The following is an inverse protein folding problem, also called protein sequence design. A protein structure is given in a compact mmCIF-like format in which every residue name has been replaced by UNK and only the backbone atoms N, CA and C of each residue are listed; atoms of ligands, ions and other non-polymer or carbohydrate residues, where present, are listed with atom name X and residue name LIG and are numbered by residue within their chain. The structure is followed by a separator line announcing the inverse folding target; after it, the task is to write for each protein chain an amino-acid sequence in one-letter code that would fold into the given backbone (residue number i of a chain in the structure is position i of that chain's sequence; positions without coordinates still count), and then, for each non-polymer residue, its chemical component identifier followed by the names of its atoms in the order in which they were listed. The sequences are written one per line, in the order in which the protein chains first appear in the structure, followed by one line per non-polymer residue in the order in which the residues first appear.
data_IF_524450895787
#
_entry.id   IF_524450895787
#
_cell.length_a   1.000
_cell.length_b   1.000
_cell.length_c   1.000
_cell.angle_alpha   90.00
_cell.angle_beta   90.00
_cell.angle_gamma   90.00
#
_symmetry.space_group_name_H-M   'P 1'
#
loop_
_entity.id
_entity.type
_entity.pdbx_description
1 polymer ?
#
# COMPACT_ATOMS: atom_id res chain seq x y z
N UNK A 1 -3.54 -3.23 28.28
CA UNK A 1 -4.27 -3.41 27.32
C UNK A 1 -3.92 -3.82 26.61
N UNK A 2 -4.65 -5.33 26.19
CA UNK A 2 -4.28 -6.38 25.32
C UNK A 2 -5.70 -6.01 24.07
N UNK A 3 -4.66 -5.07 23.31
CA UNK A 3 -5.70 -3.99 22.39
C UNK A 3 -5.45 -4.99 21.18
N UNK A 4 -5.87 -5.58 19.81
CA UNK A 4 -5.89 -6.55 18.84
C UNK A 4 -5.08 -5.34 18.18
N UNK A 5 -3.99 -6.11 17.30
CA UNK A 5 -3.17 -4.89 16.18
C UNK A 5 -4.23 -3.85 15.13
N UNK A 6 -5.58 -4.55 14.95
CA UNK A 6 -5.97 -4.48 13.78
C UNK A 6 -7.03 -3.25 14.30
N UNK A 7 -7.12 -3.34 15.73
CA UNK A 7 -7.62 -1.90 16.49
C UNK A 7 -7.04 -0.52 16.83
N UNK A 8 -5.73 -1.43 17.11
CA UNK A 8 -4.63 -0.26 17.59
C UNK A 8 -4.48 0.48 15.81
N UNK A 9 -4.46 -0.45 14.57
CA UNK A 9 -4.33 0.41 13.33
C UNK A 9 -5.22 1.46 13.32
N UNK A 10 -7.00 0.69 13.33
CA UNK A 10 -8.02 1.80 13.21
C UNK A 10 -8.14 2.89 14.07
N UNK A 11 -7.28 3.00 15.48
CA UNK A 11 -7.36 4.37 15.84
C UNK A 11 -6.24 5.29 15.42
N UNK A 12 -5.21 4.69 14.51
CA UNK A 12 -4.24 5.70 14.05
C UNK A 12 -4.78 6.12 12.74
N UNK A 13 -5.65 5.12 12.13
CA UNK A 13 -6.04 5.90 10.59
C UNK A 13 -7.82 7.04 10.98
N UNK A 14 -8.04 6.38 12.53
CA UNK A 14 -8.94 7.40 12.57
C UNK A 14 -8.42 8.82 12.89
N UNK A 15 -7.07 8.65 14.05
CA UNK A 15 -6.21 10.01 14.16
C UNK A 15 -5.93 11.09 13.04
N UNK A 16 -5.52 10.01 11.98
CA UNK A 16 -5.20 10.82 10.86
C UNK A 16 -6.35 11.76 9.88
N UNK A 17 -7.49 11.01 10.15
CA UNK A 17 -9.03 11.64 9.46
C UNK A 17 -9.62 13.02 10.85
N UNK A 18 -9.26 12.88 11.87
CA UNK A 18 -9.44 14.13 13.01
C UNK A 18 -8.68 15.22 12.33
N UNK A 19 -7.05 15.05 12.34
CA UNK A 19 -6.05 16.04 11.78
C UNK A 19 -6.16 16.36 10.18
N UNK A 20 -6.46 16.23 9.68
CA UNK A 20 -6.46 16.45 8.19
C UNK A 20 -7.99 17.32 8.03
N UNK A 21 -8.61 17.42 9.26
CA UNK A 21 -9.83 18.35 8.90
C UNK A 21 -9.16 20.00 9.35
N UNK A 22 -8.22 20.09 10.10
CA UNK A 22 -7.70 21.62 10.61
C UNK A 22 -6.91 22.09 9.95
N UNK A 23 -5.61 21.39 9.72
CA UNK A 23 -4.56 21.44 9.02
C UNK A 23 -4.01 20.21 7.90
N UNK A 24 -2.80 20.98 7.00
CA UNK A 24 -2.58 20.25 6.03
C UNK A 24 -1.18 19.61 6.10
N UNK A 25 -1.23 17.96 6.20
CA UNK A 25 -0.40 16.84 6.27
C UNK A 25 0.31 16.22 5.26
N UNK A 26 1.54 15.76 4.79
CA UNK A 26 1.97 15.12 4.02
C UNK A 26 1.93 13.53 4.63
N UNK A 27 0.87 12.53 4.24
CA UNK A 27 0.93 11.45 4.71
C UNK A 27 1.17 10.62 4.12
N UNK A 28 1.94 9.47 5.18
CA UNK A 28 2.78 8.55 4.42
C UNK A 28 2.22 6.85 5.44
N UNK A 29 1.96 6.02 5.15
CA UNK A 29 1.04 4.84 4.72
C UNK A 29 1.68 3.59 4.48
N UNK A 30 2.45 2.69 5.23
CA UNK A 30 2.90 1.89 5.22
C UNK A 30 2.02 0.69 5.06
N UNK A 31 1.03 0.17 4.19
CA UNK A 31 0.32 -1.39 4.03
C UNK A 31 -0.58 -0.84 5.46
N UNK A 32 -2.35 -0.14 4.68
CA UNK A 32 -3.20 0.08 5.68
C UNK A 32 -3.99 -1.26 5.89
N UNK A 33 -4.49 -1.13 7.12
CA UNK A 33 -5.44 -2.37 7.48
C UNK A 33 -4.99 -3.80 7.38
N UNK A 34 -3.59 -4.28 8.09
CA UNK A 34 -3.20 -4.98 8.15
C UNK A 34 -3.57 -5.88 9.05
N UNK A 35 -4.02 -7.62 9.26
CA UNK A 35 -4.26 -8.54 9.99
C UNK A 35 -6.29 -8.25 10.00
N UNK A 36 -6.65 -8.04 8.74
CA UNK A 36 -8.12 -8.62 8.72
C UNK A 36 -8.11 -9.31 7.27
N UNK A 37 -8.96 -10.11 6.48
CA UNK A 37 -9.35 -10.47 5.25
C UNK A 37 -8.93 -9.65 4.32
N UNK A 38 -8.95 -10.53 3.29
CA UNK A 38 -8.09 -9.41 1.57
C UNK A 38 -9.26 -8.99 1.24
N UNK A 39 -10.63 -9.40 1.23
CA UNK A 39 -11.82 -8.41 0.56
C UNK A 39 -12.15 -7.38 1.42
N UNK A 40 -12.25 -7.27 2.96
CA UNK A 40 -12.67 -6.36 3.72
C UNK A 40 -11.15 -4.87 3.74
N UNK A 41 -10.05 -5.80 3.33
CA UNK A 41 -9.00 -5.00 3.54
C UNK A 41 -8.77 -4.32 1.80
N UNK A 42 -9.14 -4.80 0.61
CA UNK A 42 -9.28 -4.40 -0.80
C UNK A 42 -10.22 -3.03 -0.46
N UNK A 43 -11.69 -3.30 0.16
CA UNK A 43 -12.47 -2.18 -0.02
C UNK A 43 -12.23 -0.91 1.38
N UNK A 44 -12.12 -1.50 2.68
CA UNK A 44 -11.45 -0.58 3.38
C UNK A 44 -10.55 0.12 2.99
N UNK A 45 -9.59 0.09 2.23
CA UNK A 45 -7.95 0.66 1.33
C UNK A 45 -8.45 1.66 0.59
N UNK A 46 -9.42 1.32 -0.25
CA UNK A 46 -10.06 2.10 -1.27
C UNK A 46 -10.94 3.12 -0.33
N UNK A 47 -12.20 2.93 0.01
CA UNK A 47 -12.83 3.92 0.69
C UNK A 47 -12.24 4.96 1.66
N UNK A 48 -10.79 4.28 2.11
CA UNK A 48 -9.77 5.55 3.25
C UNK A 48 -9.58 6.03 2.05
N UNK A 49 -8.88 5.97 1.25
CA UNK A 49 -7.93 6.53 -0.26
C UNK A 49 -8.81 7.66 -1.07
N UNK A 50 -9.90 7.10 -1.17
CA UNK A 50 -11.31 8.20 -1.69
C UNK A 50 -11.65 9.48 -0.54
N UNK A 51 -11.25 9.43 1.18
CA UNK A 51 -11.61 9.98 2.02
C UNK A 51 -10.80 11.30 2.46
N UNK A 52 -9.27 10.70 1.94
CA UNK A 52 -7.82 11.25 1.81
C UNK A 52 -8.32 12.43 0.41
N UNK A 53 -8.08 12.05 -0.76
CA UNK A 53 -8.31 13.02 -1.86
C UNK A 53 -10.05 13.64 -1.58
N UNK A 54 -10.93 13.40 -1.40
CA UNK A 54 -11.88 14.00 -0.66
C UNK A 54 -11.95 15.34 0.04
N UNK A 55 -10.38 14.55 0.99
CA UNK A 55 -9.78 16.25 1.94
C UNK A 55 -8.64 17.12 1.23
N UNK A 56 -8.69 16.45 -0.43
CA UNK A 56 -7.15 17.22 -0.71
C UNK A 56 -6.23 17.00 0.47
N UNK A 57 -5.75 15.72 0.56
CA UNK A 57 -4.73 15.38 1.33
C UNK A 57 -3.40 14.95 0.45
N UNK A 58 -2.48 15.27 0.91
CA UNK A 58 -1.52 15.00 -0.08
C UNK A 58 -0.40 14.01 0.13
N UNK A 59 -0.08 12.50 0.20
CA UNK A 59 0.71 11.17 0.73
C UNK A 59 1.24 10.69 -0.28
N UNK A 60 2.11 9.36 0.71
CA UNK A 60 2.55 7.95 -0.29
C UNK A 60 1.51 6.81 0.41
N UNK A 61 1.35 6.12 -0.08
CA UNK A 61 0.62 4.52 0.43
C UNK A 61 1.65 3.49 -0.10
N UNK A 62 2.05 2.56 0.81
CA UNK A 62 3.51 1.16 0.33
C UNK A 62 2.02 0.24 0.06
N UNK A 63 1.83 -0.49 -0.83
CA UNK A 63 0.74 -1.87 -0.63
C UNK A 63 1.22 -3.10 -1.26
N UNK A 64 1.13 -4.38 -0.91
CA UNK A 64 0.70 -5.26 -1.96
C UNK A 64 0.10 -5.55 -2.55
N UNK A 65 -1.26 -5.35 -2.33
CA UNK A 65 -2.68 -5.17 -2.65
C UNK A 65 -3.03 -4.33 -3.81
N UNK A 66 -2.26 -4.72 -5.13
CA UNK A 66 -2.44 -4.79 -6.89
C UNK A 66 -4.19 -4.04 -6.50
N UNK A 67 -5.12 -4.72 -6.18
CA UNK A 67 -6.41 -4.13 -6.05
C UNK A 67 -6.45 -2.31 -5.71
N UNK A 68 -5.82 -1.92 -4.81
CA UNK A 68 -5.65 -0.62 -4.41
C UNK A 68 -5.14 -0.06 -5.27
N UNK A 69 -4.32 -0.55 -6.42
CA UNK A 69 -3.52 0.21 -7.70
C UNK A 69 -5.13 0.64 -8.62
N UNK A 70 -5.62 -0.32 -8.73
CA UNK A 70 -6.97 0.39 -9.85
C UNK A 70 -7.84 1.14 -9.22
N UNK A 71 -7.69 1.91 -9.07
CA UNK A 71 -8.04 3.64 -8.00
C UNK A 71 -8.27 4.21 -8.87
N UNK A 72 -6.65 4.74 -9.15
CA UNK A 72 -6.21 5.68 -10.10
C UNK A 72 -7.00 5.55 -11.49
N UNK A 73 -7.52 4.87 -12.05
CA UNK A 73 -8.20 4.60 -12.71
C UNK A 73 -9.78 5.27 -12.84
N UNK A 74 -10.31 5.50 -11.37
CA UNK A 74 -11.56 6.36 -10.59
C UNK A 74 -11.18 7.38 -10.17
N UNK A 75 -10.03 8.03 -9.80
CA UNK A 75 -9.47 9.33 -9.47
C UNK A 75 -8.01 9.57 -9.64
N UNK A 76 -8.31 11.12 -10.64
CA UNK A 76 -7.02 11.52 -11.35
C UNK A 76 -6.21 12.36 -10.41
N UNK A 77 -6.20 12.30 -9.13
CA UNK A 77 -5.58 12.44 -7.83
C UNK A 77 -5.01 11.47 -7.98
N UNK A 78 -4.90 10.52 -8.09
CA UNK A 78 -3.86 9.01 -7.43
C UNK A 78 -2.80 8.96 -9.06
N UNK A 79 -1.41 8.58 -8.71
CA UNK A 79 -0.77 8.00 -9.83
C UNK A 79 -0.09 6.70 -9.12
N UNK A 80 -0.13 5.77 -9.49
CA UNK A 80 0.42 4.61 -9.62
C UNK A 80 2.23 4.53 -9.71
N UNK A 81 3.19 4.19 -8.58
CA UNK A 81 4.47 3.84 -9.12
C UNK A 81 4.55 2.60 -8.68
N UNK A 82 6.01 2.22 -8.94
CA UNK A 82 6.33 0.48 -8.23
C UNK A 82 8.02 0.33 -8.30
N UNK A 83 8.40 -0.08 -7.47
CA UNK A 83 10.20 -0.52 -7.61
C UNK A 83 9.60 -2.40 -8.04
N UNK A 84 11.07 -2.36 -8.95
CA UNK A 84 10.71 -3.79 -9.25
C UNK A 84 11.83 -4.23 -9.04
N UNK A 85 11.91 -5.92 -9.29
CA UNK A 85 13.40 -6.91 -8.98
C UNK A 85 13.55 -7.53 -9.93
N UNK A 86 14.49 -7.87 -10.81
CA UNK A 86 15.08 -8.58 -11.75
C UNK A 86 15.48 -9.98 -11.52
N UNK A 87 15.65 -11.02 -12.45
CA UNK A 87 16.61 -12.25 -11.60
C UNK A 87 18.05 -12.35 -13.01
N UNK A 88 18.41 -11.63 -12.09
CA UNK A 88 19.85 -11.75 -13.02
C UNK A 88 21.39 -12.82 -13.07
N UNK A 89 21.66 -13.83 -13.54
CA UNK A 89 22.21 -14.54 -12.88
C UNK A 89 21.78 -15.93 -11.74
N UNK A 90 20.35 -15.89 -11.93
CA UNK A 90 20.11 -16.67 -10.63
C UNK A 90 19.75 -16.06 -9.32
N UNK A 91 20.08 -14.42 -9.36
CA UNK A 91 20.28 -13.56 -7.89
C UNK A 91 19.08 -12.56 -7.88
N UNK A 92 18.49 -12.53 -7.29
CA UNK A 92 17.41 -11.13 -7.13
C UNK A 92 18.14 -9.56 -7.15
N UNK A 93 17.81 -8.97 -8.32
CA UNK A 93 18.22 -7.13 -8.27
C UNK A 93 18.08 -6.73 -8.46
N UNK A 94 17.79 -5.74 -7.29
CA UNK A 94 16.79 -4.41 -7.03
C UNK A 94 17.73 -2.82 -7.76
N UNK A 95 17.30 -2.63 -8.63
CA UNK A 95 17.54 -1.18 -9.39
C UNK A 95 17.54 0.49 -8.01
N UNK A 96 16.59 -0.31 -7.63
CA UNK A 96 15.91 1.07 -6.53
C UNK A 96 15.23 1.92 -7.21
N UNK A 97 14.76 1.75 -8.30
CA UNK A 97 14.26 2.99 -9.15
C UNK A 97 12.71 3.57 -9.11
N UNK A 98 12.11 4.05 -8.98
CA UNK A 98 11.06 4.16 -8.86
C UNK A 98 10.31 4.09 -10.32
N UNK A 99 9.42 3.42 -10.68
CA UNK A 99 8.81 3.30 -12.31
C UNK A 99 7.56 3.38 -11.85
N UNK A 100 7.08 3.87 -13.08
CA UNK A 100 5.65 4.36 -13.40
C UNK A 100 4.70 3.01 -14.02
N UNK A 101 3.21 2.99 -13.17
CA UNK A 101 2.67 2.34 -12.99
C UNK A 101 2.68 0.88 -11.84
N UNK A 102 2.18 -0.14 -12.45
CA UNK A 102 2.28 -0.87 -11.21
C UNK A 102 2.62 -2.52 -11.48
N UNK A 103 3.48 -2.82 -10.38
CA UNK A 103 4.38 -3.77 -10.59
C UNK A 103 3.97 -5.45 -11.31
N UNK A 104 4.57 -6.22 -12.27
CA UNK A 104 3.86 -7.12 -12.88
C UNK A 104 4.81 -8.17 -12.74
N UNK A 105 5.96 -8.15 -11.79
CA UNK A 105 6.82 -9.30 -11.37
C UNK A 105 6.47 -10.03 -9.91
N UNK A 106 6.20 -11.23 -10.10
CA UNK A 106 5.99 -11.88 -8.28
C UNK A 106 7.29 -12.19 -8.09
N UNK A 107 7.61 -11.42 -7.28
CA UNK A 107 9.32 -12.07 -7.22
C UNK A 107 9.30 -13.22 -5.96
N UNK A 108 8.49 -13.48 -5.18
CA UNK A 108 8.23 -14.28 -3.73
C UNK A 108 8.32 -15.35 -3.92
N UNK A 109 8.15 -16.17 -5.09
CA UNK A 109 8.33 -16.98 -5.81
C UNK A 109 9.34 -17.79 -6.20
N UNK A 110 9.74 -17.15 -7.09
CA UNK A 110 11.50 -17.14 -7.00
C UNK A 110 11.86 -17.32 -6.09
N UNK A 111 12.03 -16.55 -4.94
CA UNK A 111 12.50 -16.59 -3.60
C UNK A 111 12.28 -17.77 -2.98
N UNK A 112 11.30 -18.19 -2.42
CA UNK A 112 11.06 -19.57 -2.15
C UNK A 112 11.35 -20.90 -2.82
N UNK A 113 11.31 -20.54 -4.17
CA UNK A 113 12.18 -21.91 -4.84
C UNK A 113 14.12 -21.74 -4.00
N UNK A 114 14.25 -20.50 -4.51
CA UNK A 114 15.82 -19.88 -4.03
C UNK A 114 16.31 -20.73 -2.81
N UNK A 115 15.70 -20.77 -1.53
CA UNK A 115 15.52 -20.82 -0.28
C UNK A 115 15.29 -22.17 0.09
N UNK A 116 15.09 -23.20 -0.97
CA UNK A 116 14.18 -24.62 -0.69
C UNK A 116 13.20 -24.38 0.28
N UNK A 117 12.33 -23.21 0.23
CA UNK A 117 10.89 -23.67 1.02
C UNK A 117 9.72 -24.03 0.57
N UNK A 118 10.09 -23.87 -0.79
CA UNK A 118 9.34 -24.86 -1.51
C UNK A 118 9.85 -25.55 -2.90
#
# INVERSE_FOLDING_TARGET
DDESYFFSELKRLKFIVEEIKSESYFIILDEILKGTNSTDKAIGSKKFVQKLVASNSTGIIATHDLSLCEIEKELSEIENYYFDAEIINNELHFDYKLKDGVCKNMNASFLLKKMEIV
#
